data_IF_642630592882
#
_entry.id   IF_642630592882
#
_cell.length_a   1.000
_cell.length_b   1.000
_cell.length_c   1.000
_cell.angle_alpha   90.00
_cell.angle_beta   90.00
_cell.angle_gamma   90.00
#
_symmetry.space_group_name_H-M   'P 1'
#
loop_
_entity.id
_entity.type
_entity.pdbx_description
1 polymer ?
#
# COMPACT_ATOMS: atom_id res chain seq x y z
N UNK A 1 -12.46 -14.87 -18.58
CA UNK A 1 -12.51 -13.66 -17.11
C UNK A 1 -11.20 -13.23 -16.65
N UNK A 2 -10.31 -12.44 -17.29
CA UNK A 2 -8.81 -11.92 -16.04
C UNK A 2 -9.41 -11.21 -14.78
N UNK A 3 -9.03 -11.94 -13.63
CA UNK A 3 -9.16 -10.91 -12.11
C UNK A 3 -8.00 -10.71 -12.45
N UNK A 4 -7.49 -9.12 -12.35
CA UNK A 4 -6.33 -8.49 -12.21
C UNK A 4 -6.16 -9.85 -10.65
N UNK A 5 -4.99 -9.95 -10.48
CA UNK A 5 -4.33 -10.06 -9.48
C UNK A 5 -4.05 -9.17 -8.41
N UNK A 6 -4.52 -8.94 -6.97
CA UNK A 6 -4.84 -8.10 -6.27
C UNK A 6 -2.99 -7.21 -6.25
N UNK A 7 -1.95 -7.70 -6.21
CA UNK A 7 -0.73 -7.31 -6.15
C UNK A 7 -0.75 -6.38 -6.77
N UNK A 8 -0.98 -6.67 -8.43
CA UNK A 8 -1.27 -6.14 -9.65
C UNK A 8 -2.12 -4.52 -9.41
N UNK A 9 -3.38 -5.00 -8.66
CA UNK A 9 -4.00 -3.67 -8.21
C UNK A 9 -3.56 -2.83 -7.67
N UNK A 10 -3.16 -3.36 -6.29
CA UNK A 10 -2.47 -2.07 -5.57
C UNK A 10 -1.53 -1.39 -6.35
N UNK A 11 -0.07 -1.92 -7.37
CA UNK A 11 0.89 -1.61 -8.00
C UNK A 11 -0.05 -0.60 -8.59
N UNK A 12 -0.74 -0.71 -9.63
CA UNK A 12 -2.33 0.08 -10.44
C UNK A 12 -2.40 1.23 -9.83
N UNK A 13 -2.99 1.34 -9.00
CA UNK A 13 -3.32 2.32 -7.66
C UNK A 13 -2.27 3.11 -7.44
N UNK A 14 -0.95 2.61 -7.48
CA UNK A 14 0.03 3.40 -6.74
C UNK A 14 0.74 3.91 -8.04
N UNK A 15 1.31 3.74 -8.85
CA UNK A 15 1.53 4.16 -9.95
C UNK A 15 0.99 5.54 -10.33
N UNK A 16 -1.09 5.04 -10.65
CA UNK A 16 -1.75 6.34 -10.64
C UNK A 16 -1.75 7.67 -10.05
N UNK A 17 -1.67 7.35 -8.75
CA UNK A 17 -1.42 8.42 -7.36
C UNK A 17 -0.09 9.30 -7.44
N UNK A 18 0.99 8.50 -7.53
CA UNK A 18 2.15 8.56 -8.34
C UNK A 18 2.46 10.05 -9.36
N UNK A 19 2.13 9.56 -10.42
CA UNK A 19 1.96 10.20 -11.73
C UNK A 19 0.53 11.05 -11.96
N UNK A 20 -0.54 11.39 -10.95
CA UNK A 20 -1.40 12.45 -10.43
C UNK A 20 -0.65 13.30 -9.96
N UNK A 21 -0.24 12.88 -8.47
CA UNK A 21 0.47 13.66 -7.82
C UNK A 21 2.23 14.54 -8.43
N UNK A 22 2.57 14.20 -9.21
CA UNK A 22 3.44 14.85 -10.21
C UNK A 22 3.10 15.61 -11.49
N UNK A 23 1.41 15.48 -11.58
CA UNK A 23 0.93 16.83 -12.58
C UNK A 23 1.13 16.54 -14.09
N UNK A 24 0.94 14.80 -14.21
CA UNK A 24 1.11 14.01 -15.39
C UNK A 24 0.52 14.73 -16.09
N UNK A 25 -1.52 15.15 -16.08
CA UNK A 25 -2.21 15.40 -17.17
C UNK A 25 -1.91 16.93 -17.56
N UNK A 26 -0.79 18.06 -16.84
CA UNK A 26 -0.18 19.28 -17.37
C UNK A 26 0.93 18.89 -17.91
N UNK A 27 1.72 17.74 -17.86
CA UNK A 27 3.23 17.24 -18.14
C UNK A 27 3.57 16.84 -19.23
N UNK A 28 5.08 16.27 -19.76
CA UNK A 28 5.21 15.40 -20.95
C UNK A 28 4.09 14.66 -21.41
N UNK A 29 3.68 14.50 -23.23
CA UNK A 29 2.73 13.95 -23.72
C UNK A 29 2.94 12.53 -23.41
N UNK A 30 4.30 11.89 -22.96
CA UNK A 30 4.11 10.32 -22.96
C UNK A 30 3.79 10.29 -21.47
N UNK A 31 3.98 11.25 -20.24
CA UNK A 31 3.15 11.22 -18.95
C UNK A 31 2.19 11.10 -19.09
N UNK A 32 1.27 11.99 -19.59
CA UNK A 32 0.07 11.79 -19.95
C UNK A 32 -0.76 10.50 -20.57
N UNK A 33 -0.16 9.94 -21.47
CA UNK A 33 -0.48 8.51 -22.06
C UNK A 33 -0.40 7.67 -20.73
N UNK A 34 0.97 7.66 -20.46
CA UNK A 34 1.01 7.07 -19.56
C UNK A 34 -0.43 7.03 -18.39
N UNK A 35 -0.48 7.94 -18.04
CA UNK A 35 -1.96 7.91 -17.22
C UNK A 35 -2.74 7.82 -17.80
N UNK A 36 -3.24 8.08 -19.30
CA UNK A 36 -4.13 7.44 -19.85
C UNK A 36 -4.40 5.80 -19.74
N UNK A 37 -2.86 5.09 -20.18
CA UNK A 37 -3.18 3.77 -19.93
C UNK A 37 -3.50 3.28 -18.67
N UNK A 38 -2.76 3.35 -17.58
CA UNK A 38 -3.23 2.99 -16.37
C UNK A 38 -4.59 3.12 -15.59
N UNK A 39 -5.05 4.59 -16.21
CA UNK A 39 -6.80 4.81 -16.01
C UNK A 39 -7.82 3.19 -16.47
N UNK A 40 -7.15 3.41 -18.21
CA UNK A 40 -8.13 2.60 -18.66
C UNK A 40 -7.64 1.21 -18.24
N UNK A 41 -6.61 0.76 -18.04
CA UNK A 41 -6.24 -0.58 -17.15
C UNK A 41 -7.23 -0.92 -15.78
N UNK A 42 -7.45 0.26 -15.03
CA UNK A 42 -8.08 0.46 -13.62
C UNK A 42 -9.56 0.04 -14.34
N UNK A 43 -9.76 0.69 -15.09
CA UNK A 43 -11.46 0.90 -15.84
C UNK A 43 -11.77 -0.40 -15.90
N UNK A 44 -10.81 -0.77 -17.19
CA UNK A 44 -11.04 -2.76 -17.66
C UNK A 44 -10.71 -3.89 -16.46
N UNK A 45 -10.04 -3.54 -15.82
CA UNK A 45 -9.86 -4.80 -14.61
C UNK A 45 -10.80 -4.62 -13.30
N UNK A 46 -11.31 -3.21 -12.99
CA UNK A 46 -12.53 -3.29 -12.46
C UNK A 46 -13.92 -3.33 -12.81
N UNK A 47 -14.17 -3.13 -14.51
CA UNK A 47 -14.94 -3.62 -14.72
C UNK A 47 -16.31 -1.78 -15.04
N UNK A 48 -15.44 -0.77 -14.32
CA UNK A 48 -16.20 0.26 -14.42
C UNK A 48 -15.45 1.60 -15.93
N UNK A 49 -16.39 2.34 -15.60
CA UNK A 49 -16.17 3.01 -17.24
C UNK A 49 -15.39 4.42 -16.98
N UNK A 50 -15.54 4.87 -15.89
CA UNK A 50 -14.79 6.14 -15.05
C UNK A 50 -13.62 5.43 -14.21
N UNK A 51 -12.60 6.24 -13.86
CA UNK A 51 -11.29 5.97 -13.11
C UNK A 51 -11.44 6.36 -11.60
N UNK A 52 -12.03 7.11 -11.48
CA UNK A 52 -12.59 7.58 -9.71
C UNK A 52 -13.32 6.45 -9.61
N UNK A 53 -14.49 6.33 -10.43
CA UNK A 53 -15.28 4.87 -9.80
C UNK A 53 -14.21 3.19 -10.14
N UNK A 54 -13.09 3.75 -10.91
CA UNK A 54 -12.28 2.20 -10.65
C UNK A 54 -11.57 2.35 -9.88
N UNK A 55 -11.31 3.20 -9.02
CA UNK A 55 -10.39 3.22 -7.53
C UNK A 55 -10.95 2.73 -6.57
N UNK A 56 -12.03 3.49 -6.52
CA UNK A 56 -12.74 2.91 -5.10
C UNK A 56 -13.03 1.73 -5.55
N UNK A 57 -13.60 1.40 -6.79
CA UNK A 57 -13.89 -0.35 -6.93
C UNK A 57 -12.32 -1.22 -6.27
N UNK A 58 -11.67 -1.33 -7.43
CA UNK A 58 -10.23 -1.40 -6.74
C UNK A 58 -9.58 -1.46 -5.35
N UNK A 59 -9.90 -0.20 -4.36
CA UNK A 59 -9.72 0.07 -2.81
C UNK A 59 -10.40 -1.03 -2.26
N UNK A 60 -11.99 -1.58 -2.49
CA UNK A 60 -12.85 -2.50 -1.82
C UNK A 60 -12.47 -3.59 -2.30
N UNK A 61 -12.36 -4.38 -3.62
CA UNK A 61 -11.74 -5.16 -3.49
C UNK A 61 -10.17 -5.65 -2.60
N UNK A 62 -9.14 -4.81 -2.88
CA UNK A 62 -8.15 -5.19 -1.55
C UNK A 62 -8.44 -5.36 -0.16
N UNK A 63 -9.27 -4.45 0.07
CA UNK A 63 -10.13 -4.23 1.77
C UNK A 63 -10.52 -6.10 2.05
N UNK A 64 -11.39 -6.25 0.84
CA UNK A 64 -12.16 -7.78 0.75
C UNK A 64 -11.31 -8.76 1.11
N UNK A 65 -9.77 -8.49 -0.12
CA UNK A 65 -9.27 -9.90 0.06
C UNK A 65 -8.50 -9.94 1.28
N UNK A 66 -8.77 -9.98 2.41
CA UNK A 66 -8.57 -11.31 3.55
C UNK A 66 -9.56 -12.20 3.72
N UNK A 67 -9.36 -13.34 3.52
CA UNK A 67 -7.89 -14.23 3.91
C UNK A 67 -8.00 -15.23 3.10
N UNK A 68 -7.93 -15.28 1.96
CA UNK A 68 -8.08 -16.10 0.40
C UNK A 68 -6.97 -16.40 -0.50
N UNK A 69 -5.98 -15.23 -0.88
CA UNK A 69 -4.67 -15.19 -1.35
C UNK A 69 -4.07 -16.29 -0.38
N UNK A 70 -4.40 -17.19 0.10
CA UNK A 70 -3.64 -18.31 0.21
C UNK A 70 -2.97 -18.85 -1.04
N UNK A 71 -1.83 -19.12 -1.70
CA UNK A 71 -1.22 -19.11 -2.39
C UNK A 71 -0.44 -18.48 -3.33
N UNK A 72 0.69 -18.62 -2.70
CA UNK A 72 2.05 -19.09 -3.80
C UNK A 72 3.19 -17.45 -4.29
N UNK A 73 3.30 -16.40 -2.91
CA UNK A 73 4.68 -15.87 -3.22
C UNK A 73 5.22 -15.93 -1.32
N UNK A 74 5.01 -17.33 -1.31
CA UNK A 74 6.08 -18.25 -0.05
C UNK A 74 7.34 -18.06 -1.21
N UNK A 75 8.44 -16.87 -1.18
CA UNK A 75 9.80 -17.24 -1.46
C UNK A 75 10.14 -15.58 -1.89
N UNK A 76 11.34 -15.57 -0.87
CA UNK A 76 11.82 -13.94 -1.07
C UNK A 76 11.11 -12.90 -0.28
N UNK A 77 11.41 -12.47 0.91
CA UNK A 77 12.75 -12.48 1.61
C UNK A 77 12.51 -11.82 2.90
N UNK A 78 13.21 -12.48 4.14
CA UNK A 78 13.34 -12.04 5.67
C UNK A 78 13.19 -11.15 5.65
N UNK A 79 11.97 -11.34 6.67
CA UNK A 79 11.55 -10.24 7.93
C UNK A 79 11.67 -10.61 9.33
N UNK A 80 12.46 -10.49 9.98
CA UNK A 80 12.39 -10.70 11.20
C UNK A 80 14.13 -9.52 12.26
N UNK A 81 13.90 -8.79 12.83
CA UNK A 81 12.45 -9.01 14.41
C UNK A 81 12.31 -7.53 14.66
N UNK A 82 11.33 -7.49 15.03
CA UNK A 82 11.63 -6.08 16.22
C UNK A 82 10.38 -6.26 17.29
N UNK A 83 10.06 -6.89 18.48
CA UNK A 83 9.40 -6.90 19.27
C UNK A 83 9.61 -5.59 20.37
N UNK A 84 8.52 -5.14 20.63
CA UNK A 84 8.40 -3.61 21.53
C UNK A 84 8.45 -3.88 22.93
N UNK A 85 9.52 -2.57 23.39
CA UNK A 85 9.65 -2.93 24.89
C UNK A 85 9.07 -1.01 24.86
N UNK A 86 7.97 -0.80 25.11
CA UNK A 86 7.75 1.10 25.12
C UNK A 86 6.89 0.64 27.27
N UNK A 87 7.58 1.76 27.83
CA UNK A 87 6.68 2.31 28.71
C UNK A 87 7.05 1.78 30.06
N UNK A 88 7.90 2.27 31.12
CA UNK A 88 7.68 3.14 31.55
C UNK A 88 6.92 2.76 33.24
N UNK A 89 7.08 2.80 34.48
CA UNK A 89 6.76 3.06 35.64
C UNK A 89 8.35 2.73 36.43
N UNK A 90 8.54 4.23 37.01
CA UNK A 90 8.83 4.74 38.58
C UNK A 90 7.65 4.81 39.63
N UNK A 91 8.09 4.93 40.80
CA UNK A 91 9.45 5.98 41.18
C UNK A 91 9.72 5.18 43.16
N UNK A 92 11.02 5.52 43.00
CA UNK A 92 11.56 6.76 44.32
C UNK A 92 12.15 5.38 45.23
N UNK A 93 12.46 6.05 46.64
CA UNK A 93 14.12 5.75 46.66
C UNK A 93 14.49 5.35 47.95
N UNK A 94 15.87 5.45 48.00
CA UNK A 94 16.58 5.29 49.96
C UNK A 94 18.17 4.88 49.04
N UNK A 95 19.20 5.03 49.55
CA UNK A 95 19.55 5.85 50.41
C UNK A 95 21.12 6.38 50.40
N UNK A 96 21.65 7.00 51.08
CA UNK A 96 22.71 7.72 51.53
C UNK A 96 23.59 7.24 52.63
N UNK A 97 24.53 6.40 52.44
CA UNK A 97 25.10 6.00 53.60
C UNK A 97 26.88 5.69 52.67
N UNK A 98 28.22 5.91 52.46
CA UNK A 98 29.13 6.68 53.97
C UNK A 98 29.52 5.62 55.20
N UNK A 99 30.16 4.87 54.63
CA UNK A 99 31.22 4.37 55.70
C UNK A 99 32.70 4.16 55.17
N UNK A 100 33.94 4.92 55.35
CA UNK A 100 35.13 4.87 55.91
C UNK A 100 36.33 3.69 54.64
#
# INVERSE_FOLDING_TARGET
MLMAHPAVLEDLIAQYEALTLLGAEESTPQARQRLADISYTLCVATGTRDVDMALIAARHRLSGARPEDDSLLQTSVLQAPAPQASTLRAPAPAERTSAV
#
